data_IF_151500425748
#
_entry.id   IF_151500425748
#
_cell.length_a   1.000
_cell.length_b   1.000
_cell.length_c   1.000
_cell.angle_alpha   90.00
_cell.angle_beta   90.00
_cell.angle_gamma   90.00
#
_symmetry.space_group_name_H-M   'P 1'
#
loop_
_entity.id
_entity.type
_entity.pdbx_description
1 polymer ?
#
# COMPACT_ATOMS: atom_id res chain seq x y z
N UNK A 1 -74.64 28.03 -6.34
CA UNK A 1 -73.68 28.09 -5.16
C UNK A 1 -71.98 28.40 -5.56
N UNK A 2 -72.11 29.57 -5.85
CA UNK A 2 -70.30 29.79 -5.26
C UNK A 2 -69.85 30.01 -4.16
N UNK A 3 -68.46 29.62 -3.73
CA UNK A 3 -67.77 30.08 -2.83
C UNK A 3 -66.55 29.54 -2.51
N UNK A 4 -65.55 30.26 -2.95
CA UNK A 4 -64.35 31.00 -2.40
C UNK A 4 -63.53 30.16 -1.86
N UNK A 5 -62.19 30.59 -2.94
CA UNK A 5 -60.67 29.69 -1.90
C UNK A 5 -60.30 30.69 -0.70
N UNK A 6 -59.70 30.08 -0.37
CA UNK A 6 -58.55 31.00 0.69
C UNK A 6 -56.98 30.64 0.33
N UNK A 7 -55.99 31.42 -0.27
CA UNK A 7 -54.42 30.68 0.27
C UNK A 7 -54.24 31.32 1.79
N UNK A 8 -53.08 30.29 1.86
CA UNK A 8 -52.13 30.63 2.47
C UNK A 8 -51.54 29.26 3.77
N UNK A 9 -50.74 28.63 3.51
CA UNK A 9 -50.23 27.76 4.40
C UNK A 9 -48.68 27.56 3.89
N UNK A 10 -48.15 27.99 4.34
CA UNK A 10 -46.27 28.14 4.09
C UNK A 10 -45.87 27.01 4.95
N UNK A 11 -45.37 25.61 4.18
CA UNK A 11 -44.95 24.63 4.93
C UNK A 11 -43.38 24.91 4.88
N UNK A 12 -42.91 24.87 6.69
CA UNK A 12 -41.25 24.99 6.68
C UNK A 12 -40.90 24.22 5.86
N UNK A 13 -39.96 24.18 5.47
CA UNK A 13 -38.88 23.65 4.89
C UNK A 13 -38.12 22.73 5.99
N UNK A 14 -38.09 21.54 5.93
CA UNK A 14 -37.60 20.25 6.67
C UNK A 14 -36.76 20.34 6.37
N UNK A 15 -35.48 20.92 6.55
CA UNK A 15 -34.38 21.09 6.59
C UNK A 15 -33.41 19.21 6.42
N UNK A 16 -33.81 18.52 5.92
CA UNK A 16 -33.17 17.71 5.26
C UNK A 16 -31.86 17.87 6.23
N UNK A 17 -31.20 17.31 7.06
CA UNK A 17 -29.87 17.18 7.37
C UNK A 17 -29.13 15.92 7.65
N UNK A 18 -29.06 15.92 5.48
CA UNK A 18 -27.93 15.69 5.01
C UNK A 18 -26.65 15.13 5.50
N UNK A 19 -26.70 14.23 6.40
CA UNK A 19 -25.32 13.58 6.94
C UNK A 19 -24.01 13.83 5.69
N UNK A 20 -23.04 14.46 6.16
CA UNK A 20 -21.92 14.73 5.30
C UNK A 20 -21.36 12.78 5.22
N UNK A 21 -21.41 12.68 4.53
CA UNK A 21 -20.86 11.31 3.74
C UNK A 21 -19.06 11.60 4.16
N UNK A 22 -18.70 10.82 5.55
CA UNK A 22 -17.20 10.83 5.61
C UNK A 22 -16.60 9.30 4.87
N UNK A 23 -16.57 9.42 3.31
CA UNK A 23 -16.66 7.99 2.73
C UNK A 23 -15.21 8.00 1.75
N UNK A 24 -13.99 9.18 1.59
CA UNK A 24 -13.10 9.03 0.94
C UNK A 24 -11.91 8.79 1.78
N UNK A 25 -11.88 8.86 3.27
CA UNK A 25 -10.36 8.61 4.30
C UNK A 25 -10.79 7.24 4.63
N UNK A 26 -11.82 7.18 4.98
CA UNK A 26 -12.15 5.44 5.56
C UNK A 26 -11.73 4.27 4.57
N UNK A 27 -11.82 4.16 3.48
CA UNK A 27 -10.93 3.60 2.43
C UNK A 27 -9.40 3.42 2.52
N UNK A 28 -8.38 4.41 2.73
CA UNK A 28 -7.18 5.05 2.30
C UNK A 28 -6.52 4.41 3.98
N UNK A 29 -7.35 4.55 5.07
CA UNK A 29 -6.75 4.24 6.39
C UNK A 29 -6.78 2.62 6.77
N UNK A 30 -8.09 1.81 6.03
CA UNK A 30 -7.81 0.60 6.05
C UNK A 30 -6.99 -0.29 5.35
N UNK A 31 -6.45 0.42 4.06
CA UNK A 31 -5.69 -0.30 3.10
C UNK A 31 -4.47 0.03 3.87
N UNK A 32 -4.04 1.26 4.31
CA UNK A 32 -2.74 1.39 5.06
C UNK A 32 -2.52 0.62 5.91
N UNK A 33 -3.41 0.12 6.95
CA UNK A 33 -2.98 -0.79 7.67
C UNK A 33 -3.29 -2.23 7.11
N UNK A 34 -3.72 -2.94 6.42
CA UNK A 34 -3.80 -4.25 5.47
C UNK A 34 -2.89 -4.45 4.83
N UNK A 35 -2.12 -3.01 3.84
CA UNK A 35 -0.60 -3.22 3.62
C UNK A 35 0.55 -3.37 4.69
N UNK A 36 0.39 -2.66 5.59
CA UNK A 36 1.27 -2.97 7.08
C UNK A 36 1.17 -4.25 7.29
N UNK A 37 0.37 -5.13 8.00
CA UNK A 37 -0.45 -6.39 7.87
C UNK A 37 0.12 -7.36 6.68
N UNK A 38 0.21 -6.65 5.84
CA UNK A 38 0.63 -7.67 4.64
C UNK A 38 1.85 -7.81 4.50
N UNK A 39 2.55 -6.66 4.85
CA UNK A 39 4.68 -6.10 4.55
C UNK A 39 4.71 -7.32 5.84
N UNK A 40 4.62 -7.13 6.96
CA UNK A 40 4.81 -7.85 7.86
C UNK A 40 4.82 -9.54 7.64
N UNK A 41 3.61 -9.93 7.32
CA UNK A 41 3.46 -11.27 6.94
C UNK A 41 4.39 -11.62 6.00
N UNK A 42 4.50 -11.08 4.77
CA UNK A 42 5.47 -11.02 3.64
C UNK A 42 6.88 -11.14 4.41
N UNK A 43 7.35 -10.20 4.69
CA UNK A 43 8.75 -10.08 5.53
C UNK A 43 8.95 -11.58 6.48
N UNK A 44 8.19 -11.90 7.57
CA UNK A 44 8.22 -12.65 8.55
C UNK A 44 8.50 -14.41 7.72
N UNK A 45 7.35 -14.76 5.89
CA UNK A 45 7.84 -15.76 5.42
C UNK A 45 9.05 -15.75 4.52
N UNK A 46 9.38 -14.07 4.45
CA UNK A 46 10.68 -14.38 3.26
C UNK A 46 12.01 -14.35 4.40
N UNK A 47 11.72 -13.92 5.32
CA UNK A 47 12.86 -14.04 6.26
C UNK A 47 12.93 -15.29 7.09
N UNK A 48 12.14 -17.14 6.36
CA UNK A 48 12.33 -17.80 7.59
C UNK A 48 11.79 -17.61 8.69
N UNK A 49 11.04 -16.86 9.13
CA UNK A 49 10.64 -16.37 10.23
C UNK A 49 11.39 -16.11 11.42
N UNK A 50 12.21 -15.41 10.72
CA UNK A 50 13.30 -14.71 11.42
C UNK A 50 12.89 -14.00 12.83
N UNK A 51 13.07 -14.01 14.22
CA UNK A 51 12.77 -13.22 14.71
C UNK A 51 13.47 -11.90 14.79
N UNK A 52 14.37 -11.52 14.58
CA UNK A 52 14.88 -10.10 14.56
C UNK A 52 14.82 -9.33 13.11
N UNK A 53 13.95 -9.75 12.06
CA UNK A 53 13.74 -9.21 10.87
C UNK A 53 12.26 -9.34 11.18
N UNK A 54 11.57 -10.33 11.89
CA UNK A 54 10.23 -9.53 12.41
C UNK A 54 10.35 -8.86 13.69
N UNK A 55 10.47 -8.86 14.38
CA UNK A 55 10.80 -7.79 15.21
C UNK A 55 10.97 -6.48 14.64
N UNK A 56 12.29 -6.21 13.93
CA UNK A 56 12.51 -4.87 13.14
C UNK A 56 11.79 -4.46 12.72
N UNK A 57 10.56 -5.45 11.79
CA UNK A 57 9.42 -4.33 10.69
C UNK A 57 8.47 -4.47 11.62
N UNK A 58 8.15 -4.64 13.03
CA UNK A 58 7.39 -4.74 13.94
C UNK A 58 7.27 -3.05 14.37
N UNK A 59 8.24 -2.81 15.09
CA UNK A 59 9.07 -1.47 15.12
C UNK A 59 8.81 -0.16 14.21
N UNK A 60 9.14 -1.07 13.10
CA UNK A 60 9.39 -0.12 11.86
C UNK A 60 7.81 0.52 12.04
N UNK A 61 6.36 -0.56 11.76
CA UNK A 61 5.34 -0.08 11.40
C UNK A 61 4.57 0.65 12.90
N UNK A 62 5.11 -0.12 14.09
CA UNK A 62 5.01 1.04 15.10
C UNK A 62 5.34 2.24 15.52
N UNK A 63 6.32 2.78 14.32
CA UNK A 63 6.93 4.47 14.08
C UNK A 63 5.96 4.56 13.26
N UNK A 64 5.69 4.19 12.27
CA UNK A 64 4.44 4.79 11.22
C UNK A 64 3.28 5.14 12.06
N UNK A 65 3.01 4.23 12.56
CA UNK A 65 1.51 4.30 13.17
C UNK A 65 1.46 5.34 14.24
N UNK A 66 2.88 5.90 14.76
CA UNK A 66 2.90 6.60 15.69
C UNK A 66 3.54 8.42 14.95
N UNK A 67 3.59 8.02 14.31
CA UNK A 67 3.93 9.40 12.90
C UNK A 67 1.93 9.55 12.73
N UNK A 68 1.34 8.75 11.99
CA UNK A 68 0.06 8.45 11.73
C UNK A 68 -0.69 9.68 13.14
N UNK A 69 -0.35 8.84 13.86
CA UNK A 69 -0.87 9.42 15.25
C UNK A 69 -0.40 10.99 15.88
N UNK A 70 0.05 11.11 15.83
CA UNK A 70 0.54 12.34 15.82
C UNK A 70 0.49 13.31 14.30
N UNK A 71 -0.23 13.00 13.39
CA UNK A 71 -0.62 13.90 12.57
C UNK A 71 -2.46 13.79 12.88
N UNK A 72 -2.90 13.30 13.99
CA UNK A 72 -4.52 13.10 14.22
C UNK A 72 -5.49 12.14 13.16
N UNK A 73 -4.79 11.59 12.50
CA UNK A 73 -5.07 10.67 11.42
C UNK A 73 -5.49 9.20 11.94
N UNK A 74 -4.58 8.70 13.15
CA UNK A 74 -5.28 7.46 14.09
C UNK A 74 -5.36 7.48 15.32
N UNK A 75 -5.94 7.10 15.99
CA UNK A 75 -6.30 7.13 17.27
C UNK A 75 -5.30 5.99 18.29
N UNK A 76 -4.53 6.18 19.50
CA UNK A 76 -3.95 5.48 20.46
C UNK A 76 -4.79 3.67 20.25
N UNK A 77 -5.94 3.91 21.09
CA UNK A 77 -6.53 2.50 20.71
C UNK A 77 -6.37 2.06 19.77
N UNK A 78 -6.76 2.82 18.55
CA UNK A 78 -6.71 1.88 16.74
C UNK A 78 -5.01 1.36 16.97
N UNK A 79 -4.39 2.25 16.66
CA UNK A 79 -2.74 1.84 16.84
C UNK A 79 -2.77 0.60 17.75
N UNK A 80 -2.79 0.81 18.79
CA UNK A 80 -1.75 -0.16 19.86
C UNK A 80 -3.18 -1.46 19.62
N UNK A 81 -4.49 -1.52 19.14
CA UNK A 81 -5.52 -2.83 18.65
C UNK A 81 -4.86 -3.22 17.62
N UNK A 82 -4.33 -2.31 16.31
CA UNK A 82 -3.67 -2.82 15.58
C UNK A 82 -2.33 -3.36 15.43
N UNK A 83 -1.31 -3.22 16.16
CA UNK A 83 -0.32 -3.77 17.02
C UNK A 83 -0.49 -5.88 17.59
N UNK A 84 -2.14 -5.22 18.37
CA UNK A 84 -1.83 -6.78 19.12
C UNK A 84 -2.45 -7.48 17.80
N UNK A 85 -3.20 -7.52 16.75
CA UNK A 85 -3.36 -8.22 15.35
C UNK A 85 -2.18 -8.28 15.18
N UNK A 86 -1.47 -7.43 14.81
CA UNK A 86 0.14 -8.06 14.28
C UNK A 86 0.60 -9.06 15.14
N UNK A 87 0.70 -9.01 16.19
CA UNK A 87 1.38 -9.67 17.31
C UNK A 87 0.53 -11.05 17.31
N UNK A 88 -0.80 -11.45 17.59
CA UNK A 88 -1.14 -12.68 17.02
C UNK A 88 -1.06 -12.91 16.10
N UNK A 89 -0.98 -12.55 14.74
CA UNK A 89 -0.54 -12.91 13.39
C UNK A 89 0.50 -13.23 13.44
N UNK A 90 1.74 -12.84 13.97
CA UNK A 90 3.07 -13.49 14.11
C UNK A 90 3.38 -14.60 14.75
N UNK A 91 2.54 -14.30 16.01
CA UNK A 91 2.55 -15.96 17.29
C UNK A 91 2.02 -16.90 16.44
N UNK A 92 0.68 -17.09 15.56
CA UNK A 92 0.50 -17.65 14.84
C UNK A 92 1.25 -18.23 14.29
N UNK A 93 2.32 -17.25 12.60
CA UNK A 93 3.27 -18.16 12.07
C UNK A 93 3.97 -18.59 12.49
N UNK A 94 4.90 -17.95 14.16
CA UNK A 94 5.80 -19.08 14.78
C UNK A 94 5.65 -20.03 14.76
N UNK A 95 4.64 -20.66 15.82
CA UNK A 95 4.30 -21.30 16.29
C UNK A 95 3.66 -22.48 15.20
N UNK A 96 4.06 -22.59 13.77
CA UNK A 96 4.51 -23.39 12.67
C UNK A 96 6.11 -23.71 12.46
N UNK A 97 6.68 -23.01 13.55
CA UNK A 97 8.31 -23.52 13.43
C UNK A 97 8.77 -23.90 14.41
N UNK A 98 9.40 -25.27 14.46
CA UNK A 98 9.62 -25.84 15.59
C UNK A 98 10.79 -25.21 16.52
N UNK A 99 12.03 -24.07 16.04
CA UNK A 99 12.52 -24.05 16.73
C UNK A 99 12.31 -21.90 16.86
N UNK A 100 11.69 -21.55 17.00
CA UNK A 100 11.47 -20.16 16.79
C UNK A 100 11.49 -20.17 18.25
N UNK A 101 12.23 -19.11 18.71
CA UNK A 101 11.74 -18.27 20.13
C UNK A 101 10.84 -17.15 20.28
N UNK A 102 9.88 -16.87 21.21
CA UNK A 102 8.83 -16.04 21.48
C UNK A 102 9.37 -14.63 20.69
N UNK A 103 9.11 -13.92 20.32
CA UNK A 103 9.32 -12.26 20.48
C UNK A 103 9.54 -11.46 21.83
N UNK A 104 10.67 -10.88 22.10
CA UNK A 104 11.13 -10.37 23.27
C UNK A 104 10.15 -9.15 23.41
N UNK A 105 9.49 -8.17 22.47
CA UNK A 105 8.55 -7.55 23.27
C UNK A 105 7.04 -7.41 23.23
N UNK A 106 6.50 -7.02 23.94
CA UNK A 106 5.35 -6.68 23.53
C UNK A 106 4.13 -5.62 22.82
N UNK A 107 2.73 -5.86 22.33
CA UNK A 107 2.49 -4.82 21.48
C UNK A 107 2.60 -3.30 22.72
N UNK A 108 1.91 -3.23 23.74
CA UNK A 108 2.21 -2.26 24.40
C UNK A 108 3.53 -1.40 24.80
N UNK A 109 4.57 -1.73 24.94
CA UNK A 109 6.28 -2.29 25.29
C UNK A 109 6.71 -1.45 23.85
N UNK A 110 6.31 -1.98 22.64
CA UNK A 110 6.69 -1.16 21.68
C UNK A 110 5.50 0.01 21.44
N UNK A 111 4.70 -0.10 21.57
CA UNK A 111 3.71 1.04 21.22
C UNK A 111 4.16 2.34 21.84
N UNK A 112 4.25 2.10 23.51
CA UNK A 112 4.78 3.00 24.01
C UNK A 112 6.46 3.76 23.86
N UNK A 113 7.51 3.07 23.19
CA UNK A 113 8.30 3.00 22.67
C UNK A 113 8.56 3.70 21.38
N UNK A 114 7.64 3.73 20.80
CA UNK A 114 7.54 4.26 19.22
C UNK A 114 6.78 5.94 19.67
N UNK A 115 5.67 5.27 20.23
CA UNK A 115 5.47 6.56 20.80
C UNK A 115 6.01 8.00 21.18
N UNK A 116 7.60 7.22 22.30
CA UNK A 116 8.08 8.31 22.46
C UNK A 116 9.25 8.91 21.76
N UNK A 117 9.48 8.15 21.01
CA UNK A 117 10.81 8.21 19.92
C UNK A 117 10.42 8.94 18.53
N UNK A 118 9.14 8.86 18.33
CA UNK A 118 8.51 10.40 17.49
C UNK A 118 8.32 11.01 18.27
N UNK A 119 8.03 11.36 19.13
CA UNK A 119 7.87 12.95 20.18
C UNK A 119 8.93 13.45 20.06
N UNK A 120 10.26 12.67 20.39
CA UNK A 120 11.11 13.05 20.66
C UNK A 120 11.96 13.47 19.44
N UNK A 121 11.56 13.27 18.33
CA UNK A 121 12.25 13.59 16.79
C UNK A 121 10.78 14.88 16.21
N UNK A 122 9.78 14.88 16.45
CA UNK A 122 9.46 16.33 16.54
C UNK A 122 9.04 17.19 17.50
N UNK A 123 10.10 17.72 17.96
CA UNK A 123 10.23 18.61 19.06
C UNK A 123 9.71 19.55 19.13
N UNK A 124 8.82 20.22 17.96
CA UNK A 124 8.29 21.41 17.55
C UNK A 124 6.87 20.91 17.20
N UNK A 125 5.90 21.28 18.14
CA UNK A 125 4.25 21.18 18.24
C UNK A 125 3.67 21.40 16.84
N UNK A 126 4.43 21.12 15.68
CA UNK A 126 3.84 21.56 14.31
C UNK A 126 4.61 20.25 13.69
N UNK A 127 4.16 19.73 12.61
CA UNK A 127 4.01 18.62 11.72
C UNK A 127 5.13 19.04 10.84
N UNK A 128 6.30 19.25 11.00
CA UNK A 128 6.75 20.06 9.59
C UNK A 128 7.16 18.22 8.52
N UNK A 129 7.37 18.91 7.85
CA UNK A 129 7.33 17.97 6.82
C UNK A 129 9.06 17.23 6.87
N UNK A 130 9.47 17.93 7.58
CA UNK A 130 11.10 17.58 7.51
C UNK A 130 11.25 16.87 8.68
N UNK A 131 10.50 16.48 9.92
CA UNK A 131 10.38 15.61 11.02
C UNK A 131 9.63 14.70 10.83
N UNK A 132 8.59 14.40 9.65
CA UNK A 132 8.06 13.81 8.81
C UNK A 132 8.84 12.77 8.22
N UNK A 133 9.17 13.60 7.03
CA UNK A 133 10.24 12.96 6.42
C UNK A 133 11.71 12.18 6.93
N UNK A 134 12.25 12.16 8.37
CA UNK A 134 12.99 11.59 8.98
C UNK A 134 12.68 10.85 9.80
N UNK A 135 11.46 10.96 9.97
CA UNK A 135 10.45 9.48 10.96
C UNK A 135 10.76 8.32 9.73
N UNK A 136 10.56 8.41 8.25
CA UNK A 136 10.47 7.64 7.51
C UNK A 136 12.12 7.48 6.70
N UNK A 137 12.36 8.13 7.35
CA UNK A 137 13.83 8.18 6.19
C UNK A 137 14.38 6.07 5.95
N UNK A 138 13.81 5.63 7.30
CA UNK A 138 14.72 4.43 7.28
C UNK A 138 13.92 3.46 6.46
N UNK A 139 12.85 3.45 6.24
CA UNK A 139 12.20 2.74 4.99
C UNK A 139 11.89 3.14 4.07
N UNK A 140 12.07 4.77 3.33
CA UNK A 140 12.93 5.01 1.92
C UNK A 140 14.05 4.46 2.07
N UNK A 141 15.25 4.69 2.64
CA UNK A 141 16.32 3.62 2.50
C UNK A 141 16.35 2.24 2.24
N UNK A 142 15.48 1.35 3.01
CA UNK A 142 15.15 0.12 2.72
C UNK A 142 14.33 0.01 1.29
N UNK A 143 13.34 0.33 1.03
CA UNK A 143 12.79 0.90 -0.46
C UNK A 143 13.82 0.63 -1.76
N UNK A 144 14.63 1.69 -1.27
CA UNK A 144 16.05 2.20 -2.35
C UNK A 144 16.79 1.03 -2.31
N UNK A 145 17.23 0.18 -1.08
CA UNK A 145 17.97 -0.95 -1.03
C UNK A 145 17.38 -1.88 -1.98
N UNK A 146 16.03 -2.18 -1.66
CA UNK A 146 15.50 -3.59 -2.40
C UNK A 146 14.76 -3.26 -3.39
N UNK A 147 15.28 -1.71 -4.51
CA UNK A 147 15.33 -1.86 -5.91
C UNK A 147 16.44 -1.84 -6.75
N UNK A 148 17.32 -1.42 -5.70
CA UNK A 148 18.56 -1.32 -6.47
C UNK A 148 19.02 -3.21 -6.58
N UNK A 149 18.87 -4.52 -5.58
CA UNK A 149 19.18 -5.37 -5.36
C UNK A 149 17.88 -6.60 -6.49
N UNK A 150 16.66 -5.62 -6.46
CA UNK A 150 15.70 -6.03 -8.18
C UNK A 150 16.68 -5.67 -9.17
N UNK A 151 16.80 -4.82 -9.37
CA UNK A 151 18.02 -4.37 -10.49
C UNK A 151 19.00 -5.18 -10.68
N UNK A 152 19.88 -4.96 -9.79
CA UNK A 152 21.02 -5.94 -10.01
C UNK A 152 20.88 -7.30 -9.88
N UNK A 153 19.96 -8.21 -9.61
CA UNK A 153 19.40 -9.46 -9.82
C UNK A 153 18.55 -9.48 -11.30
N UNK A 154 18.16 -8.89 -11.74
CA UNK A 154 17.30 -9.11 -12.52
C UNK A 154 18.76 -9.00 -14.14
N UNK A 155 19.27 -7.59 -14.09
CA UNK A 155 20.73 -7.74 -14.69
C UNK A 155 21.32 -8.72 -14.68
N UNK A 156 22.21 -9.33 -13.70
CA UNK A 156 22.95 -10.52 -13.49
C UNK A 156 21.99 -11.85 -14.34
N UNK A 157 20.60 -11.98 -13.92
CA UNK A 157 20.25 -13.53 -14.42
C UNK A 157 20.06 -13.15 -15.72
N UNK A 158 19.69 -12.04 -16.23
CA UNK A 158 20.13 -11.67 -18.01
C UNK A 158 20.98 -11.92 -18.36
N UNK A 159 22.39 -11.74 -17.74
CA UNK A 159 23.66 -11.92 -18.18
C UNK A 159 23.81 -13.31 -18.36
N UNK A 160 23.47 -14.02 -17.26
CA UNK A 160 23.85 -15.57 -17.23
C UNK A 160 22.66 -16.22 -17.86
N UNK A 161 21.91 -15.59 -17.95
CA UNK A 161 20.56 -16.40 -19.48
C UNK A 161 21.35 -16.54 -21.04
N UNK A 162 21.77 -15.14 -21.08
CA UNK A 162 22.81 -14.81 -22.33
C UNK A 162 24.29 -15.91 -22.46
N UNK A 163 24.65 -16.12 -20.97
CA UNK A 163 25.94 -16.80 -21.25
C UNK A 163 25.35 -18.64 -21.29
N UNK A 164 23.87 -18.87 -21.48
CA UNK A 164 23.85 -20.56 -21.37
C UNK A 164 23.81 -20.98 -20.05
N UNK A 165 24.20 -20.28 -18.96
CA UNK A 165 24.14 -20.37 -17.50
C UNK A 165 22.79 -20.66 -17.17
N UNK A 166 21.57 -21.54 -17.88
CA UNK A 166 20.02 -21.02 -17.45
C UNK A 166 19.47 -21.31 -16.09
N UNK A 167 19.84 -23.10 -15.25
CA UNK A 167 19.55 -22.70 -14.23
C UNK A 167 20.32 -21.70 -13.05
N UNK A 168 20.98 -20.96 -13.11
CA UNK A 168 21.69 -20.14 -12.70
C UNK A 168 21.17 -18.94 -12.70
N UNK A 169 20.82 -18.65 -14.03
CA UNK A 169 19.94 -17.61 -14.40
C UNK A 169 17.87 -17.36 -13.64
N UNK A 170 17.63 -18.66 -13.66
CA UNK A 170 16.12 -19.15 -13.24
C UNK A 170 16.58 -18.99 -11.36
N UNK A 171 17.60 -19.15 -10.87
CA UNK A 171 17.54 -19.10 -9.61
C UNK A 171 17.73 -17.53 -9.40
N UNK A 172 18.53 -16.68 -9.98
CA UNK A 172 18.86 -15.54 -9.68
C UNK A 172 17.91 -14.62 -9.99
N UNK A 173 16.92 -14.74 -10.89
CA UNK A 173 15.79 -13.74 -11.40
C UNK A 173 14.08 -14.30 -10.86
N UNK A 174 14.39 -15.62 -9.99
CA UNK A 174 13.44 -15.95 -8.86
C UNK A 174 13.89 -14.63 -7.54
N UNK A 175 15.01 -14.83 -7.23
CA UNK A 175 15.27 -13.72 -6.02
C UNK A 175 15.09 -12.06 -6.53
N UNK A 176 15.31 -11.89 -8.16
CA UNK A 176 14.89 -10.61 -8.42
C UNK A 176 13.26 -11.04 -8.22
N UNK A 177 12.12 -11.62 -8.30
CA UNK A 177 10.95 -11.44 -8.34
C UNK A 177 10.50 -11.35 -6.75
N UNK A 178 11.14 -11.77 -5.60
CA UNK A 178 11.15 -12.14 -4.30
C UNK A 178 11.55 -9.98 -4.00
N UNK A 179 12.61 -10.05 -4.52
CA UNK A 179 12.89 -8.40 -4.54
C UNK A 179 12.16 -7.49 -4.60
N UNK A 180 11.10 -7.61 -5.95
CA UNK A 180 10.16 -7.10 -6.57
C UNK A 180 9.16 -7.09 -5.89
N UNK A 181 8.71 -8.03 -5.22
CA UNK A 181 7.35 -7.65 -4.38
C UNK A 181 7.72 -7.57 -3.08
N UNK A 182 8.82 -7.62 -2.32
CA UNK A 182 8.57 -6.60 -1.18
C UNK A 182 9.15 -5.38 -1.76
N UNK A 183 9.86 -5.43 -2.20
CA UNK A 183 9.54 -3.43 -3.04
C UNK A 183 8.07 -2.95 -3.18
N UNK A 184 7.22 -3.68 -4.00
CA UNK A 184 6.07 -3.07 -4.35
C UNK A 184 5.37 -3.48 -2.80
N UNK A 185 5.09 -4.30 -2.11
CA UNK A 185 4.66 -3.29 -1.05
C UNK A 185 5.21 -2.77 0.34
N UNK A 186 6.41 -2.77 -0.01
CA UNK A 186 7.21 -1.43 1.18
C UNK A 186 6.67 -0.07 0.59
N UNK A 187 6.74 0.23 -0.82
CA UNK A 187 6.58 1.48 -1.09
C UNK A 187 5.42 1.98 -1.63
N UNK A 188 3.88 0.93 -1.68
CA UNK A 188 2.89 1.11 -1.75
C UNK A 188 2.22 1.38 -0.01
N UNK A 189 2.60 0.99 0.58
CA UNK A 189 2.69 1.57 2.00
C UNK A 189 3.38 2.68 2.33
N UNK A 190 4.33 2.96 2.22
CA UNK A 190 4.72 4.19 2.11
C UNK A 190 4.15 5.44 1.34
N UNK A 191 3.79 5.09 0.08
CA UNK A 191 2.53 6.22 -0.74
C UNK A 191 1.52 6.10 0.02
N UNK A 192 0.82 4.96 0.66
CA UNK A 192 -0.46 5.57 1.25
C UNK A 192 -0.14 6.15 2.26
N UNK A 193 0.69 5.92 3.32
CA UNK A 193 1.21 6.83 4.57
C UNK A 193 1.67 8.39 3.62
N UNK A 194 2.09 8.98 2.90
CA UNK A 194 2.32 9.89 2.32
C UNK A 194 1.18 10.85 2.07
N UNK A 195 0.29 9.75 1.51
CA UNK A 195 -1.29 10.72 0.85
C UNK A 195 -1.54 10.26 2.53
N UNK A 196 -1.98 9.98 2.72
CA UNK A 196 -2.93 9.89 4.57
C UNK A 196 -2.30 11.61 5.14
N UNK A 197 -0.55 11.61 5.49
CA UNK A 197 -0.29 12.69 5.73
C UNK A 197 -0.70 13.83 4.70
N UNK A 198 -0.70 13.87 3.40
CA UNK A 198 -1.09 15.00 2.72
C UNK A 198 -2.24 15.64 2.82
N UNK A 199 -2.96 14.58 2.69
CA UNK A 199 -4.55 14.57 2.76
C UNK A 199 -4.92 15.17 4.18
N UNK A 200 -4.57 15.51 5.29
CA UNK A 200 -4.86 15.74 6.78
C UNK A 200 -4.09 17.41 6.79
N UNK A 201 -3.34 18.02 5.60
CA UNK A 201 -3.14 19.14 5.76
C UNK A 201 -3.64 19.41 4.71
N UNK A 202 -4.14 19.66 3.51
CA UNK A 202 -4.48 20.47 2.42
C UNK A 202 -6.46 20.48 2.89
N UNK A 203 -6.69 21.85 2.88
CA UNK A 203 -8.34 22.40 2.89
C UNK A 203 -8.61 21.85 1.51
N UNK A 204 -9.65 21.17 1.68
CA UNK A 204 -9.95 19.87 0.76
C UNK A 204 -10.57 20.91 -0.65
N UNK A 205 -9.92 20.85 -1.56
CA UNK A 205 -10.59 21.64 -2.70
C UNK A 205 -11.62 21.39 -3.54
N UNK A 206 -12.68 21.11 -3.14
CA UNK A 206 -14.09 21.15 -3.95
C UNK A 206 -13.40 20.75 -5.48
N UNK A 207 -13.26 18.87 -5.53
CA UNK A 207 -13.22 18.50 -7.03
C UNK A 207 -14.61 18.59 -7.73
N UNK A 208 -14.33 19.60 -8.84
CA UNK A 208 -15.55 19.73 -9.48
C UNK A 208 -15.76 18.90 -10.42
N UNK A 209 -16.99 17.70 -9.79
CA UNK A 209 -17.75 17.05 -10.57
C UNK A 209 -17.13 16.75 -11.83
N UNK A 210 -15.95 16.23 -12.29
CA UNK A 210 -15.46 16.11 -13.58
C UNK A 210 -16.71 14.99 -14.19
N UNK A 211 -17.88 15.00 -14.74
CA UNK A 211 -18.59 13.57 -15.50
C UNK A 211 -18.18 13.54 -16.19
N UNK A 212 -18.14 12.05 -16.53
CA UNK A 212 -17.42 11.73 -17.78
C UNK A 212 -18.64 11.48 -18.56
N UNK A 213 -18.68 12.30 -19.84
CA UNK A 213 -19.60 12.38 -20.88
C UNK A 213 -19.13 11.05 -21.83
N UNK A 214 -20.02 10.77 -22.41
CA UNK A 214 -20.16 9.95 -23.88
C UNK A 214 -20.53 10.54 -25.18
N UNK A 215 -19.63 10.55 -26.23
CA UNK A 215 -20.17 11.48 -27.31
C UNK A 215 -21.72 10.60 -27.74
N UNK A 216 -22.75 11.09 -28.24
CA UNK A 216 -23.92 10.80 -28.22
C UNK A 216 -24.40 10.00 -29.24
N UNK A 217 -23.39 9.80 -30.39
CA UNK A 217 -23.14 8.81 -31.34
C UNK A 217 -21.93 8.28 -31.55
N UNK A 218 -21.74 6.76 -31.62
CA UNK A 218 -20.39 6.22 -31.57
C UNK A 218 -19.49 6.75 -32.94
N UNK A 219 -18.19 6.86 -32.69
CA UNK A 219 -17.72 6.97 -33.94
C UNK A 219 -17.28 5.94 -35.19
N UNK A 220 -17.57 5.27 -35.97
CA UNK A 220 -17.59 3.95 -36.52
C UNK A 220 -16.01 4.30 -37.54
N UNK A 221 -14.76 3.86 -36.57
CA UNK A 221 -13.16 4.03 -37.02
C UNK A 221 -13.25 3.55 -38.37
N UNK A 222 -14.04 2.31 -38.46
CA UNK A 222 -13.74 1.63 -39.42
C UNK A 222 -14.74 0.04 -39.73
N UNK A 223 -14.67 -0.66 -40.88
CA UNK A 223 -15.93 -1.66 -40.99
C UNK A 223 -14.34 -3.10 -41.19
N UNK A 224 -14.74 -3.93 -40.05
CA UNK A 224 -13.88 -5.00 -40.08
C UNK A 224 -13.94 -5.61 -41.85
N UNK A 225 -13.02 -6.16 -41.85
CA UNK A 225 -12.74 -6.69 -42.97
C UNK A 225 -13.27 -8.17 -42.58
N UNK A 226 -14.16 -8.77 -43.78
CA UNK A 226 -15.24 -9.93 -43.16
C UNK A 226 -14.26 -11.21 -44.17
N UNK A 227 -13.13 -11.12 -44.58
CA UNK A 227 -12.42 -12.13 -45.25
C UNK A 227 -11.17 -12.56 -43.95
N UNK A 228 -11.28 -11.74 -43.17
CA UNK A 228 -9.62 -11.81 -42.03
C UNK A 228 -10.77 -12.84 -40.93
N UNK A 229 -10.01 -13.98 -40.90
CA UNK A 229 -10.33 -14.80 -39.51
C UNK A 229 -9.51 -14.09 -38.48
N UNK A 230 -11.00 -13.76 -37.86
CA UNK A 230 -10.58 -13.02 -36.19
C UNK A 230 -11.12 -14.24 -35.03
N UNK A 231 -10.87 -15.72 -35.24
CA UNK A 231 -11.67 -16.78 -34.08
C UNK A 231 -9.98 -16.51 -33.24
N UNK A 232 -10.71 -16.17 -31.88
CA UNK A 232 -9.46 -16.41 -31.27
C UNK A 232 -8.88 -16.98 -30.90
N UNK A 233 -7.27 -16.64 -31.15
CA UNK A 233 -6.14 -17.44 -31.29
C UNK A 233 -5.85 -18.38 -30.12
N UNK A 234 -6.02 -19.72 -29.88
CA UNK A 234 -6.00 -20.81 -28.89
C UNK A 234 -4.36 -19.97 -28.34
N UNK A 235 -4.16 -19.25 -27.46
CA UNK A 235 -3.58 -18.77 -26.71
C UNK A 235 -2.95 -20.16 -25.36
N UNK A 236 -1.77 -20.85 -25.64
CA UNK A 236 -1.60 -21.47 -24.41
C UNK A 236 -1.18 -20.47 -23.52
N UNK A 237 -1.71 -20.80 -22.26
CA UNK A 237 -1.48 -20.79 -20.92
C UNK A 237 0.78 -19.99 -21.10
N UNK A 238 0.68 -19.59 -20.85
CA UNK A 238 2.61 -18.98 -20.47
C UNK A 238 2.92 -20.04 -19.73
N UNK A 239 4.12 -20.72 -19.65
CA UNK A 239 4.47 -21.54 -18.86
C UNK A 239 5.03 -20.74 -17.51
N UNK A 240 5.40 -21.02 -16.65
CA UNK A 240 5.41 -20.68 -15.11
C UNK A 240 7.19 -20.28 -15.86
N UNK A 241 7.88 -20.57 -16.52
CA UNK A 241 9.31 -20.37 -17.09
C UNK A 241 9.17 -18.84 -17.72
N UNK A 242 8.05 -19.04 -19.13
CA UNK A 242 7.85 -17.95 -19.65
C UNK A 242 7.48 -16.52 -19.06
N UNK A 243 6.31 -16.96 -18.04
CA UNK A 243 5.93 -15.50 -17.17
C UNK A 243 7.27 -15.35 -16.55
N UNK A 244 8.15 -15.88 -16.14
CA UNK A 244 8.96 -15.97 -15.07
C UNK A 244 10.02 -14.58 -16.26
N UNK A 245 10.18 -14.92 -17.16
CA UNK A 245 11.16 -14.75 -18.18
C UNK A 245 10.63 -12.93 -18.72
N UNK A 246 9.17 -13.59 -19.12
CA UNK A 246 8.53 -11.94 -19.38
C UNK A 246 8.09 -11.09 -18.43
N UNK A 247 8.19 -11.36 -17.06
CA UNK A 247 8.15 -10.36 -16.05
C UNK A 247 9.46 -9.65 -15.94
N UNK A 248 10.93 -10.76 -16.07
CA UNK A 248 11.92 -10.00 -15.88
C UNK A 248 12.62 -9.18 -17.19
N UNK A 249 11.95 -9.04 -17.90
CA UNK A 249 12.14 -8.51 -19.35
C UNK A 249 11.40 -6.95 -19.28
N UNK A 250 10.41 -6.99 -18.31
CA UNK A 250 9.93 -5.46 -17.99
C UNK A 250 10.62 -4.37 -17.77
N UNK A 251 10.79 -3.13 -18.50
CA UNK A 251 11.14 -1.80 -17.68
C UNK A 251 10.53 -1.41 -16.75
N UNK A 252 11.03 -1.26 -15.48
CA UNK A 252 9.72 -0.38 -14.48
C UNK A 252 9.89 0.55 -15.34
N UNK A 253 9.40 1.84 -14.95
CA UNK A 253 9.95 3.39 -14.99
C UNK A 253 10.81 3.06 -13.08
N UNK A 254 11.85 4.01 -12.91
CA UNK A 254 12.31 4.03 -11.91
C UNK A 254 11.66 4.87 -11.06
N UNK A 255 11.60 4.57 -9.84
CA UNK A 255 10.63 5.12 -8.98
C UNK A 255 11.39 6.65 -7.78
N UNK A 256 10.60 7.78 -8.22
CA UNK A 256 10.61 9.02 -7.58
C UNK A 256 10.98 8.72 -5.96
N UNK A 257 12.32 8.95 -5.21
CA UNK A 257 12.09 8.57 -4.00
C UNK A 257 12.03 10.13 -3.08
#
# INVERSE_FOLDING_TARGET
MAIEYPMSGVVPDSASRKRKRPTETKDLDNLALALKLKSLVAEACLSDMNNVVIEKNLIAIAKELAVLHSAGIQTDARCLRFLSICFERVNVLLAKVTTSSPLTVTAESLWESAKWQVNEAMDSNELDATAVTACYENAVRDVKLLWKAMVLSREQGANLWHEGKQEEAVHVLKMSEVYMRRFHLKFQKLNIDHALLQSSSSPAKKASKKSVSFAAAPIVLGTADADVDRSPTSCSKPSKLDALLLRSSRNFPTPHF
#
